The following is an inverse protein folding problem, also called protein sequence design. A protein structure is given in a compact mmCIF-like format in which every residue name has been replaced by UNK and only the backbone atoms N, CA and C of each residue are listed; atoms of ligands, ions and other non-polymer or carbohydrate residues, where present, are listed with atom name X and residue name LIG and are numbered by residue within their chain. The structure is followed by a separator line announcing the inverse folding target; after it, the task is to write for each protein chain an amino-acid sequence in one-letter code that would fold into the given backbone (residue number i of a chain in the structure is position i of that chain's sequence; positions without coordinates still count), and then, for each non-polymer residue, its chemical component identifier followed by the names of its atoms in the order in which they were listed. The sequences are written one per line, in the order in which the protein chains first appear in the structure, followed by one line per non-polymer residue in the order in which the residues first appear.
data_IF_852610309601
#
_entry.id   IF_852610309601
#
_cell.length_a   1.000
_cell.length_b   1.000
_cell.length_c   1.000
_cell.angle_alpha   90.00
_cell.angle_beta   90.00
_cell.angle_gamma   90.00
#
_symmetry.space_group_name_H-M   'P 1'
#
loop_
_entity.id
_entity.type
_entity.pdbx_description
1 polymer ?
#
# COMPACT_ATOMS: atom_id res chain seq x y z
N UNK A 1 8.27 30.52 -15.42
CA UNK A 1 8.34 29.60 -13.64
C UNK A 1 6.76 29.18 -13.56
N UNK A 2 7.08 27.70 -14.12
CA UNK A 2 5.55 26.92 -13.99
C UNK A 2 5.28 26.99 -12.45
N UNK A 3 4.10 27.43 -11.85
CA UNK A 3 3.67 27.51 -10.43
C UNK A 3 2.63 26.25 -10.57
N UNK A 4 2.77 25.52 -10.93
CA UNK A 4 2.08 24.24 -10.51
C UNK A 4 1.61 23.60 -9.61
N UNK A 5 1.18 24.02 -8.15
CA UNK A 5 1.61 23.05 -6.77
C UNK A 5 0.64 21.99 -7.63
N UNK A 6 1.64 20.47 -8.12
CA UNK A 6 1.60 19.62 -8.48
C UNK A 6 0.47 18.72 -7.29
N UNK A 7 0.63 18.84 -6.11
CA UNK A 7 0.16 18.47 -5.08
C UNK A 7 -1.58 18.02 -4.98
N UNK A 8 -2.15 19.24 -5.59
CA UNK A 8 -3.62 19.25 -5.97
C UNK A 8 -4.19 18.74 -7.06
N UNK A 9 -3.34 18.23 -8.28
CA UNK A 9 -3.38 18.08 -9.53
C UNK A 9 -3.76 16.27 -9.22
N UNK A 10 -5.38 15.67 -9.95
CA UNK A 10 -5.69 14.44 -9.92
C UNK A 10 -4.70 13.44 -9.69
N UNK A 11 -3.58 13.69 -11.12
CA UNK A 11 -2.70 12.62 -11.25
C UNK A 11 -1.40 12.85 -9.95
N UNK A 12 -1.81 13.16 -9.29
CA UNK A 12 -0.34 13.12 -8.17
C UNK A 12 -0.92 12.42 -6.85
N UNK A 13 -2.68 12.75 -6.54
CA UNK A 13 -3.24 11.76 -5.67
C UNK A 13 -3.52 10.20 -6.15
N UNK A 14 -3.63 10.00 -7.57
CA UNK A 14 -3.23 8.69 -8.29
C UNK A 14 -2.14 8.04 -8.29
N UNK A 15 -1.18 9.09 -8.24
CA UNK A 15 0.11 8.49 -8.37
C UNK A 15 0.75 7.94 -6.73
N UNK A 16 0.10 8.74 -5.91
CA UNK A 16 0.26 8.90 -4.14
C UNK A 16 -0.29 7.06 -4.25
N UNK A 17 -1.79 7.23 -4.78
CA UNK A 17 -2.39 5.85 -4.07
C UNK A 17 -1.98 4.67 -4.75
N UNK A 18 -1.49 4.73 -6.30
CA UNK A 18 -0.72 3.22 -6.67
C UNK A 18 0.59 3.18 -6.46
N UNK A 19 1.71 4.42 -6.17
CA UNK A 19 2.88 3.92 -5.06
C UNK A 19 2.64 3.46 -4.02
N UNK A 20 0.99 3.99 -3.59
CA UNK A 20 0.92 2.67 -1.43
C UNK A 20 0.12 1.59 -1.82
N UNK A 21 -0.02 1.33 -3.05
CA UNK A 21 -0.50 -0.22 -3.41
C UNK A 21 0.61 -1.04 -4.11
N UNK A 22 1.34 -0.60 -4.39
CA UNK A 22 2.58 -1.18 -5.04
C UNK A 22 3.93 -1.77 -4.10
N UNK A 23 3.62 -0.44 -2.54
CA UNK A 23 4.54 -0.77 -1.61
C UNK A 23 4.07 -1.83 -0.79
N UNK A 24 2.30 -2.22 -0.57
CA UNK A 24 1.56 -2.57 0.09
C UNK A 24 2.03 -4.48 -0.61
N UNK A 25 1.87 -4.15 -1.74
CA UNK A 25 1.77 -5.95 -2.56
C UNK A 25 3.35 -6.43 -2.14
N UNK A 26 4.26 -4.88 -2.42
CA UNK A 26 5.66 -5.95 -2.02
C UNK A 26 6.16 -6.42 -0.06
N UNK A 27 5.85 -5.70 0.37
CA UNK A 27 5.83 -4.89 2.09
C UNK A 27 5.54 -6.42 2.89
N UNK A 28 3.48 -6.41 2.27
CA UNK A 28 2.37 -7.50 3.37
C UNK A 28 3.38 -8.59 3.09
N UNK A 29 3.47 -9.37 2.09
CA UNK A 29 4.60 -10.76 2.17
C UNK A 29 5.32 -10.78 3.03
N UNK A 30 6.55 -10.44 2.87
CA UNK A 30 7.64 -10.24 3.86
C UNK A 30 7.44 -10.18 5.09
N UNK A 31 6.33 -9.07 5.46
CA UNK A 31 6.22 -9.22 6.90
C UNK A 31 5.32 -10.12 7.27
N UNK A 32 4.18 -11.15 6.36
CA UNK A 32 3.97 -12.06 6.87
C UNK A 32 4.86 -13.50 7.03
N UNK A 33 6.17 -13.37 6.01
CA UNK A 33 7.14 -14.27 6.15
C UNK A 33 8.06 -13.84 7.59
N UNK A 34 8.05 -13.09 8.12
CA UNK A 34 8.70 -12.58 9.42
C UNK A 34 7.91 -13.33 10.19
N UNK A 35 6.55 -13.28 10.83
CA UNK A 35 5.72 -14.03 11.32
C UNK A 35 4.76 -13.13 11.85
N UNK A 36 4.93 -12.06 11.57
CA UNK A 36 3.46 -10.67 11.70
C UNK A 36 2.00 -11.43 11.22
N UNK A 37 1.53 -10.99 11.96
CA UNK A 37 -0.11 -11.07 11.73
C UNK A 37 -0.59 -10.15 11.21
N UNK A 38 -1.79 -10.41 9.98
CA UNK A 38 -2.71 -9.31 9.37
C UNK A 38 -2.73 -8.17 9.88
N UNK A 39 -3.09 -8.46 11.03
CA UNK A 39 -3.67 -6.91 12.16
C UNK A 39 -2.44 -6.23 12.59
N UNK A 40 -1.30 -6.95 13.06
CA UNK A 40 0.01 -6.52 13.37
C UNK A 40 0.27 -5.63 12.17
N UNK A 41 0.10 -6.19 10.85
CA UNK A 41 0.88 -4.98 9.24
C UNK A 41 0.30 -4.04 9.37
N UNK A 42 -1.24 -4.39 9.46
CA UNK A 42 -2.72 -3.19 9.61
C UNK A 42 -1.88 -2.11 10.04
N UNK A 43 -2.02 -2.38 11.41
CA UNK A 43 -1.65 -1.09 12.62
C UNK A 43 0.11 -0.72 12.39
N UNK A 44 1.25 -1.54 11.93
CA UNK A 44 2.32 -1.04 11.85
C UNK A 44 2.04 -0.16 10.52
N UNK A 45 1.58 -0.21 9.50
CA UNK A 45 1.73 0.44 8.27
C UNK A 45 0.30 1.56 8.50
N UNK A 46 -0.15 1.66 9.34
CA UNK A 46 -1.26 2.44 9.27
C UNK A 46 -2.44 2.32 8.12
N UNK A 47 -2.91 1.26 8.02
CA UNK A 47 -3.44 0.57 6.85
C UNK A 47 -4.85 0.03 7.57
N UNK A 48 -5.85 -0.25 6.83
CA UNK A 48 -7.22 -0.78 6.92
C UNK A 48 -6.51 -2.43 7.16
N UNK A 49 -7.42 -3.21 7.43
CA UNK A 49 -6.60 -4.49 8.02
C UNK A 49 -7.43 -5.33 6.18
N UNK A 50 -8.24 -4.63 5.78
CA UNK A 50 -9.16 -5.46 3.98
C UNK A 50 -8.18 -5.07 3.33
N UNK A 51 -7.40 -3.60 3.63
CA UNK A 51 -5.92 -3.61 2.50
C UNK A 51 -5.27 -4.44 2.76
N UNK A 52 -4.71 -4.57 3.60
CA UNK A 52 -3.90 -6.08 3.86
C UNK A 52 -4.38 -7.30 3.33
N UNK A 53 -5.17 -7.72 3.86
CA UNK A 53 -5.89 -8.83 3.16
C UNK A 53 -6.15 -9.31 1.79
N UNK A 54 -6.38 -7.52 1.17
CA UNK A 54 -6.18 -7.73 -0.19
C UNK A 54 -4.83 -7.80 -1.02
N UNK A 55 -3.81 -7.32 -0.09
CA UNK A 55 -2.62 -7.39 -0.76
C UNK A 55 -1.99 -8.69 -0.33
N UNK A 56 -2.59 -9.45 0.28
CA UNK A 56 -2.55 -11.02 0.56
C UNK A 56 -2.55 -11.91 -0.41
N UNK A 57 -4.10 -11.52 -1.45
CA UNK A 57 -4.95 -12.42 -2.14
C UNK A 57 -4.01 -12.10 -3.27
N UNK A 58 -3.76 -10.70 -3.71
CA UNK A 58 -3.23 -10.34 -4.92
C UNK A 58 -1.82 -11.34 -4.70
N UNK A 59 -1.54 -10.82 -4.23
CA UNK A 59 -0.18 -11.95 -4.20
C UNK A 59 -0.06 -13.22 -4.42
N UNK A 60 -1.18 -14.08 -3.88
CA UNK A 60 -1.25 -15.84 -4.24
C UNK A 60 -1.57 -16.08 -5.61
N UNK A 61 -2.26 -15.19 -6.40
CA UNK A 61 -2.96 -15.03 -7.71
C UNK A 61 -1.68 -14.92 -9.02
N UNK A 62 -0.41 -14.89 -8.23
CA UNK A 62 0.73 -14.56 -9.22
C UNK A 62 1.80 -15.55 -9.19
#
# INVERSE_FOLDING_TARGET
MLGVSLEQTRVYQDAKAEGREEILKAAVPLLLKTGMSIEQIAQELNVEVEVVRLAVQQNNDK
#
